data_IF_955886642991
#
_entry.id   IF_955886642991
#
_cell.length_a   1.000
_cell.length_b   1.000
_cell.length_c   1.000
_cell.angle_alpha   90.00
_cell.angle_beta   90.00
_cell.angle_gamma   90.00
#
_symmetry.space_group_name_H-M   'P 1'
#
loop_
_entity.id
_entity.type
_entity.pdbx_description
1 polymer ?
#
# COMPACT_ATOMS: atom_id res chain seq x y z
N UNK A 1 -7.92 -4.25 28.44
CA UNK A 1 -8.04 -5.77 27.09
C UNK A 1 -7.60 -4.92 26.00
N UNK A 2 -6.20 -5.00 26.15
CA UNK A 2 -5.47 -4.91 24.65
C UNK A 2 -5.83 -5.62 23.62
N UNK A 3 -6.88 -5.08 22.73
CA UNK A 3 -6.94 -5.75 21.58
C UNK A 3 -6.12 -5.50 20.68
N UNK A 4 -5.63 -6.40 20.52
CA UNK A 4 -4.30 -6.81 19.49
C UNK A 4 -4.93 -7.18 18.00
N UNK A 5 -4.88 -5.83 17.39
CA UNK A 5 -5.98 -6.12 15.97
C UNK A 5 -4.53 -5.79 15.09
N UNK A 6 -3.80 -7.04 14.82
CA UNK A 6 -3.46 -7.96 14.16
C UNK A 6 -3.80 -7.55 12.74
N UNK A 7 -3.54 -6.98 11.88
CA UNK A 7 -3.44 -7.63 10.29
C UNK A 7 -4.14 -8.75 10.16
N UNK A 8 -5.50 -8.59 9.32
CA UNK A 8 -6.33 -10.03 8.94
C UNK A 8 -5.57 -11.17 8.39
N UNK A 9 -4.82 -11.66 8.79
CA UNK A 9 -3.55 -12.56 7.78
C UNK A 9 -4.63 -14.22 7.91
N UNK A 10 -5.19 -14.34 7.04
CA UNK A 10 -5.98 -15.70 6.45
C UNK A 10 -5.12 -16.41 5.71
N UNK A 11 -4.78 -17.95 6.60
CA UNK A 11 -4.32 -19.15 6.16
C UNK A 11 -4.89 -19.42 4.37
N UNK A 12 -4.59 -19.54 3.44
CA UNK A 12 -4.61 -19.66 2.22
C UNK A 12 -3.88 -20.80 1.61
N UNK A 13 -4.39 -21.79 0.62
CA UNK A 13 -3.47 -22.77 -0.05
C UNK A 13 -2.90 -21.52 -0.91
N UNK A 14 -1.41 -22.39 -0.94
CA UNK A 14 -0.50 -21.62 -1.86
C UNK A 14 0.48 -22.63 -2.53
N UNK A 15 1.20 -22.24 -3.91
CA UNK A 15 2.14 -22.85 -4.00
C UNK A 15 3.60 -22.45 -3.72
N UNK A 16 4.56 -23.18 -3.46
CA UNK A 16 5.91 -22.59 -2.90
C UNK A 16 6.72 -23.42 -3.61
N UNK A 17 8.08 -21.97 -4.00
CA UNK A 17 9.20 -23.52 -4.08
C UNK A 17 9.74 -23.24 -2.80
N UNK A 18 10.72 -24.61 -2.49
CA UNK A 18 11.24 -24.60 -1.42
C UNK A 18 12.91 -24.87 -1.59
N UNK A 19 14.07 -24.67 -1.32
CA UNK A 19 15.00 -24.62 -1.91
C UNK A 19 16.23 -24.62 -0.58
N UNK A 20 17.48 -25.87 -1.15
CA UNK A 20 18.27 -25.44 -0.10
C UNK A 20 18.70 -24.12 -0.15
N UNK A 21 19.70 -23.74 1.43
CA UNK A 21 19.93 -22.50 1.24
C UNK A 21 20.62 -21.31 0.23
N UNK A 22 21.47 -22.75 -0.42
CA UNK A 22 22.62 -21.89 -1.50
C UNK A 22 21.92 -21.26 -2.64
N UNK A 23 20.47 -22.55 -3.03
CA UNK A 23 19.59 -21.26 -3.93
C UNK A 23 18.92 -20.53 -3.49
N UNK A 24 18.76 -19.94 -2.40
CA UNK A 24 17.93 -19.31 -2.13
C UNK A 24 17.46 -17.60 -2.88
N UNK A 25 18.79 -16.93 -2.87
CA UNK A 25 18.50 -15.87 -3.83
C UNK A 25 18.67 -15.68 -4.94
N UNK A 26 18.70 -16.83 -5.68
CA UNK A 26 18.49 -17.12 -7.10
C UNK A 26 17.00 -17.44 -7.68
N UNK A 27 16.92 -18.32 -6.42
CA UNK A 27 15.05 -18.70 -6.55
C UNK A 27 14.53 -17.25 -6.81
N UNK A 28 14.54 -16.38 -5.17
CA UNK A 28 14.04 -15.31 -5.20
C UNK A 28 14.16 -13.73 -6.53
N UNK A 29 15.32 -13.89 -7.31
CA UNK A 29 15.68 -13.32 -8.01
C UNK A 29 14.87 -13.85 -9.30
N UNK A 30 14.67 -15.44 -9.77
CA UNK A 30 14.12 -16.10 -10.43
C UNK A 30 12.57 -15.75 -10.31
N UNK A 31 11.67 -15.56 -9.02
CA UNK A 31 10.57 -15.67 -9.06
C UNK A 31 10.18 -14.02 -9.34
N UNK A 32 10.93 -12.74 -9.12
CA UNK A 32 11.02 -11.45 -9.28
C UNK A 32 10.84 -11.60 -11.28
N UNK A 33 11.91 -11.78 -11.11
CA UNK A 33 12.42 -11.75 -12.74
C UNK A 33 10.83 -12.49 -13.81
N UNK A 34 10.64 -13.37 -13.42
CA UNK A 34 9.22 -14.16 -14.06
C UNK A 34 8.06 -13.86 -13.29
N UNK A 35 7.91 -12.73 -12.39
CA UNK A 35 6.47 -11.82 -12.12
C UNK A 35 6.03 -12.90 -11.41
N UNK A 36 6.30 -14.07 -10.97
CA UNK A 36 5.69 -15.21 -10.43
C UNK A 36 6.19 -15.01 -8.81
N UNK A 37 6.93 -14.01 -7.85
CA UNK A 37 6.77 -14.29 -6.73
C UNK A 37 5.37 -13.42 -6.36
N UNK A 38 4.76 -14.46 -5.34
CA UNK A 38 3.64 -13.69 -4.31
C UNK A 38 4.12 -12.59 -3.14
N UNK A 39 4.27 -11.05 -3.16
CA UNK A 39 4.59 -10.28 -2.15
C UNK A 39 3.95 -10.56 -1.26
N UNK A 40 2.41 -10.41 -1.34
CA UNK A 40 1.18 -10.72 -0.40
C UNK A 40 1.23 -11.94 0.52
N UNK A 41 1.74 -13.05 0.15
CA UNK A 41 1.92 -13.93 0.87
C UNK A 41 3.12 -14.64 1.63
N UNK A 42 2.92 -15.10 2.80
CA UNK A 42 3.93 -15.50 3.70
C UNK A 42 3.77 -17.22 3.87
N UNK A 43 4.87 -17.75 3.24
CA UNK A 43 4.39 -18.96 3.54
C UNK A 43 4.60 -19.15 4.97
N UNK A 44 3.50 -20.28 5.99
CA UNK A 44 3.62 -20.99 7.10
C UNK A 44 4.76 -21.53 7.20
N UNK A 45 5.24 -21.62 8.35
CA UNK A 45 6.77 -22.50 8.73
C UNK A 45 6.33 -23.77 9.42
N UNK A 46 5.18 -23.78 9.99
CA UNK A 46 4.69 -25.13 10.50
C UNK A 46 4.29 -26.10 9.34
N UNK A 47 3.56 -25.55 7.92
CA UNK A 47 3.14 -26.17 7.19
C UNK A 47 3.69 -26.30 6.25
N UNK A 48 4.71 -25.60 5.72
CA UNK A 48 5.84 -25.93 4.78
C UNK A 48 7.01 -27.11 5.56
N UNK A 49 6.67 -28.77 5.23
CA UNK A 49 7.39 -29.80 5.81
C UNK A 49 9.07 -30.01 6.28
N UNK A 50 9.77 -29.13 5.30
CA UNK A 50 10.84 -28.86 5.71
C UNK A 50 11.37 -27.54 6.69
N UNK A 51 11.57 -28.47 8.22
CA UNK A 51 12.21 -27.05 9.26
C UNK A 51 13.70 -26.64 8.99
N UNK A 52 14.09 -25.29 8.57
CA UNK A 52 14.82 -24.83 7.85
C UNK A 52 15.43 -24.68 6.77
N UNK A 53 14.54 -24.74 6.14
CA UNK A 53 15.14 -24.33 4.42
C UNK A 53 14.63 -22.48 4.00
N UNK A 54 14.91 -22.06 2.94
CA UNK A 54 14.32 -21.08 2.16
C UNK A 54 12.83 -21.79 1.39
N UNK A 55 11.75 -20.75 1.88
CA UNK A 55 10.53 -21.04 1.55
C UNK A 55 9.99 -19.98 0.59
N UNK A 56 9.35 -19.91 -0.70
CA UNK A 56 8.95 -18.73 -1.70
C UNK A 56 7.89 -19.23 -1.83
N UNK A 57 6.34 -18.12 -1.61
CA UNK A 57 4.84 -18.47 -1.95
C UNK A 57 5.38 -17.95 -3.38
N UNK A 58 4.81 -18.74 -4.73
CA UNK A 58 4.41 -18.37 -6.07
C UNK A 58 3.21 -18.25 -6.29
N UNK A 59 2.76 -16.69 -7.32
CA UNK A 59 1.56 -16.60 -7.77
C UNK A 59 1.31 -17.57 -9.26
N UNK A 60 1.81 -18.51 -9.46
CA UNK A 60 1.85 -19.17 -10.44
C UNK A 60 0.88 -20.86 -10.31
N UNK A 61 1.19 -21.72 -11.62
CA UNK A 61 0.15 -22.48 -11.95
C UNK A 61 1.36 -23.67 -11.54
N UNK A 62 1.16 -24.95 -11.44
CA UNK A 62 1.54 -26.13 -10.96
C UNK A 62 2.81 -26.10 -12.41
N UNK A 63 1.97 -25.79 -13.20
CA UNK A 63 3.09 -26.23 -14.90
C UNK A 63 4.13 -25.05 -14.91
N UNK A 64 3.87 -23.90 -14.66
CA UNK A 64 4.97 -22.67 -14.78
C UNK A 64 6.08 -22.54 -13.51
N UNK A 65 5.48 -23.10 -12.14
CA UNK A 65 6.27 -23.32 -11.03
C UNK A 65 7.26 -24.25 -11.80
N UNK A 66 7.06 -25.52 -11.75
CA UNK A 66 7.46 -26.72 -12.58
C UNK A 66 8.74 -26.29 -13.54
N UNK A 67 8.45 -25.67 -14.23
CA UNK A 67 9.27 -25.11 -15.20
C UNK A 67 10.36 -24.22 -14.72
N UNK A 68 9.95 -23.23 -14.13
CA UNK A 68 10.76 -22.58 -12.84
C UNK A 68 11.84 -23.15 -12.11
N UNK A 69 11.24 -24.05 -11.23
CA UNK A 69 12.29 -25.34 -11.50
C UNK A 69 13.39 -25.80 -11.58
N UNK A 70 12.87 -26.18 -12.77
CA UNK A 70 13.81 -26.84 -14.02
C UNK A 70 15.22 -25.69 -14.27
N UNK A 71 14.53 -24.62 -14.39
CA UNK A 71 15.34 -23.69 -14.60
C UNK A 71 16.38 -22.94 -13.39
N UNK A 72 15.94 -23.36 -12.41
CA UNK A 72 16.59 -23.00 -11.08
C UNK A 72 17.86 -24.15 -11.16
N UNK A 73 17.35 -25.61 -11.14
CA UNK A 73 18.32 -26.84 -11.25
C UNK A 73 19.58 -26.46 -12.16
N UNK A 74 18.98 -25.66 -13.14
CA UNK A 74 20.59 -25.51 -14.14
C UNK A 74 21.31 -24.30 -13.75
N UNK A 75 20.90 -23.98 -12.69
CA UNK A 75 21.55 -23.03 -12.73
C UNK A 75 22.52 -22.66 -10.83
N UNK A 76 21.80 -23.78 -10.17
CA UNK A 76 21.87 -23.70 -9.17
C UNK A 76 22.28 -25.68 -8.80
N UNK A 77 23.16 -26.08 -8.58
CA UNK A 77 23.65 -27.57 -8.01
C UNK A 77 22.54 -27.26 -6.16
N UNK A 78 21.27 -28.12 -5.92
CA UNK A 78 20.87 -28.15 -5.10
C UNK A 78 19.37 -28.59 -4.81
N UNK A 79 18.28 -28.57 -3.96
CA UNK A 79 17.84 -28.83 -3.60
C UNK A 79 16.98 -27.68 -4.08
N UNK A 80 15.85 -28.05 -5.04
CA UNK A 80 14.17 -27.48 -5.52
C UNK A 80 13.30 -27.89 -5.77
N UNK A 81 12.30 -28.15 -5.16
CA UNK A 81 10.94 -28.55 -4.89
C UNK A 81 9.96 -27.56 -5.27
N UNK A 82 8.71 -28.00 -5.63
CA UNK A 82 7.56 -27.46 -5.76
C UNK A 82 6.77 -28.01 -4.30
N UNK A 83 6.02 -27.75 -3.52
CA UNK A 83 5.38 -27.81 -2.41
C UNK A 83 4.36 -27.11 -2.19
N UNK A 84 3.00 -27.62 -2.12
CA UNK A 84 1.64 -26.97 -1.88
C UNK A 84 1.66 -26.40 0.02
N UNK A 85 1.40 -25.44 0.04
CA UNK A 85 1.71 -25.28 1.82
C UNK A 85 0.20 -24.44 1.76
N UNK A 86 0.48 -23.68 3.48
CA UNK A 86 -0.52 -22.82 3.61
C UNK A 86 0.12 -21.60 4.22
N UNK A 87 -0.26 -20.37 3.17
CA UNK A 87 0.48 -19.07 2.94
C UNK A 87 -0.73 -18.42 4.01
N UNK A 88 0.13 -17.57 4.52
CA UNK A 88 -0.81 -16.11 5.51
C UNK A 88 -0.45 -15.24 3.92
N UNK A 89 -2.00 -15.23 3.71
CA UNK A 89 -2.53 -14.00 2.74
C UNK A 89 -2.87 -12.34 3.47
N UNK A 90 -2.11 -11.29 2.87
CA UNK A 90 -2.79 -10.12 3.39
C UNK A 90 -4.07 -9.84 2.85
N UNK A 91 -5.01 -10.24 3.25
CA UNK A 91 -6.49 -9.61 2.40
C UNK A 91 -6.38 -8.39 2.33
N UNK A 92 -6.15 -8.31 1.16
CA UNK A 92 -6.07 -6.19 0.21
C UNK A 92 -7.75 -6.22 0.14
N UNK A 93 -7.96 -5.30 0.98
CA UNK A 93 -9.72 -4.93 1.53
C UNK A 93 -9.11 -3.86 0.85
N UNK A 94 -9.42 -3.39 -0.56
CA UNK A 94 -9.88 -2.55 -1.29
C UNK A 94 -10.41 -1.85 -0.40
N UNK A 95 -10.57 -0.08 -0.21
CA UNK A 95 -11.22 0.56 0.98
C UNK A 95 -12.58 0.85 0.02
N UNK A 96 -13.83 1.14 0.98
CA UNK A 96 -15.24 0.99 -0.14
C UNK A 96 -15.10 1.73 -0.90
N UNK A 97 -14.71 3.41 -0.48
CA UNK A 97 -14.96 4.60 -0.90
C UNK A 97 -13.78 4.99 -1.50
N UNK A 98 -13.84 6.39 -2.53
CA UNK A 98 -12.60 7.08 -2.66
C UNK A 98 -12.53 8.72 -2.20
N UNK A 99 -10.98 8.47 -1.55
CA UNK A 99 -10.29 8.85 -0.77
C UNK A 99 -9.06 9.90 -1.30
N UNK A 100 -8.88 11.11 -0.39
CA UNK A 100 -7.15 11.30 -0.76
C UNK A 100 -6.62 11.42 0.27
N UNK A 101 -5.30 11.52 0.13
CA UNK A 101 -4.13 11.36 1.18
C UNK A 101 -3.61 12.74 1.47
N UNK A 102 -3.93 13.34 2.83
CA UNK A 102 -2.71 14.36 2.88
C UNK A 102 -1.67 14.22 3.97
N UNK A 103 -0.20 13.63 4.14
CA UNK A 103 0.33 13.59 4.72
C UNK A 103 -0.36 12.24 5.26
N UNK A 104 -0.45 12.82 6.74
CA UNK A 104 -1.07 11.49 7.58
C UNK A 104 -2.76 10.87 7.96
N UNK A 105 -3.16 11.80 7.23
CA UNK A 105 -4.86 12.23 7.26
C UNK A 105 -5.14 11.54 5.61
N UNK A 106 -6.18 10.53 5.77
CA UNK A 106 -7.15 10.26 4.95
C UNK A 106 -8.54 11.64 4.93
N UNK A 107 -8.31 12.08 3.47
CA UNK A 107 -10.10 12.58 3.74
C UNK A 107 -10.99 11.85 2.12
N UNK A 108 -11.88 11.85 3.00
CA UNK A 108 -13.19 11.39 2.27
C UNK A 108 -14.47 12.30 1.97
N UNK A 109 -14.54 12.31 1.00
CA UNK A 109 -16.07 13.08 0.92
C UNK A 109 -17.16 12.61 1.47
N UNK A 110 -17.75 13.61 2.35
CA UNK A 110 -19.44 13.08 2.90
C UNK A 110 -19.99 13.18 2.16
N UNK A 111 -20.58 12.05 1.40
CA UNK A 111 -21.97 12.34 0.17
C UNK A 111 -22.84 10.86 0.95
N UNK A 112 -24.38 10.49 0.01
CA UNK A 112 -24.96 9.99 -0.01
C UNK A 112 -24.44 8.53 0.31
N UNK A 113 -23.15 8.10 -0.63
CA UNK A 113 -22.70 6.51 -0.17
C UNK A 113 -21.93 6.53 0.96
N UNK A 114 -21.91 7.22 1.86
CA UNK A 114 -21.36 7.28 3.41
C UNK A 114 -21.44 7.25 4.66
N UNK A 115 -23.29 8.17 4.03
CA UNK A 115 -24.21 7.96 5.12
C UNK A 115 -24.21 7.18 6.12
N UNK A 116 -24.19 7.10 7.07
CA UNK A 116 -24.60 6.15 7.83
C UNK A 116 -23.36 5.33 7.92
N UNK A 117 -22.62 5.14 7.82
CA UNK A 117 -21.52 4.30 7.67
C UNK A 117 -19.99 5.32 7.47
N UNK A 118 -19.87 6.37 8.21
CA UNK A 118 -18.57 7.39 8.28
C UNK A 118 -18.11 6.90 9.32
N UNK A 119 -18.39 6.55 10.15
CA UNK A 119 -17.04 5.86 11.14
C UNK A 119 -16.54 4.45 11.04
N UNK A 120 -17.38 3.52 10.47
CA UNK A 120 -17.13 2.15 9.74
C UNK A 120 -16.37 2.45 8.27
N UNK A 121 -16.55 3.18 7.74
CA UNK A 121 -15.98 3.25 6.77
C UNK A 121 -14.01 4.10 6.98
N UNK A 122 -13.85 4.35 8.66
CA UNK A 122 -12.98 5.75 8.44
C UNK A 122 -12.25 4.81 9.27
N UNK A 123 -12.68 4.05 10.46
CA UNK A 123 -12.19 2.62 10.92
C UNK A 123 -11.07 1.68 10.13
N UNK A 124 -12.01 1.77 8.82
CA UNK A 124 -11.36 0.42 8.15
C UNK A 124 -10.77 1.07 7.66
N UNK A 125 -10.62 2.50 6.81
CA UNK A 125 -8.90 3.32 6.25
C UNK A 125 -8.16 2.94 7.18
N UNK A 126 -8.37 3.31 8.32
CA UNK A 126 -7.32 3.63 9.24
C UNK A 126 -6.58 2.02 9.48
N UNK A 127 -6.88 1.06 8.88
CA UNK A 127 -7.04 -0.87 9.36
C UNK A 127 -6.16 -1.03 8.06
N UNK A 128 -6.02 -0.71 6.55
CA UNK A 128 -6.59 -1.01 5.66
C UNK A 128 -5.21 0.00 5.07
N UNK A 129 -5.29 0.96 5.06
CA UNK A 129 -4.22 2.35 4.77
C UNK A 129 -3.20 2.37 5.19
N UNK A 130 -1.77 2.20 4.95
CA UNK A 130 -0.56 2.16 5.34
C UNK A 130 -0.45 3.69 5.19
N UNK A 131 0.43 4.61 6.99
CA UNK A 131 0.63 5.65 6.69
C UNK A 131 -0.02 6.64 7.35
N UNK A 132 -1.50 6.34 7.55
CA UNK A 132 -2.68 7.50 7.87
C UNK A 132 -3.00 7.14 9.55
N UNK A 133 -2.87 8.28 10.34
CA UNK A 133 -3.17 8.30 11.68
C UNK A 133 -4.78 8.60 12.06
N UNK A 134 -4.95 9.39 10.40
CA UNK A 134 -6.58 10.28 11.06
C UNK A 134 -7.02 10.55 9.72
N UNK A 135 -8.52 10.33 9.91
CA UNK A 135 -9.51 10.36 8.76
C UNK A 135 -10.60 11.07 8.97
N UNK A 136 -10.89 12.09 8.26
CA UNK A 136 -11.73 13.28 8.05
C UNK A 136 -12.31 13.22 7.23
N UNK A 137 -13.90 13.37 7.28
CA UNK A 137 -14.80 13.90 5.79
C UNK A 137 -14.85 14.69 5.65
N UNK A 138 -15.24 15.30 4.33
CA UNK A 138 -14.98 16.63 3.66
C UNK A 138 -16.37 16.90 3.24
N UNK A 139 -16.80 17.96 4.26
CA UNK A 139 -18.37 18.61 3.73
C UNK A 139 -18.37 19.20 2.68
N UNK A 140 -17.80 20.34 2.66
CA UNK A 140 -17.79 21.54 1.82
C UNK A 140 -16.41 22.01 1.29
N UNK A 141 -16.18 23.00 0.42
CA UNK A 141 -14.84 23.80 0.49
C UNK A 141 -15.58 25.17 -0.06
N UNK A 142 -15.45 26.19 1.04
CA UNK A 142 -16.38 27.19 1.25
C UNK A 142 -14.83 28.99 1.41
N UNK A 143 -15.79 29.90 1.13
CA UNK A 143 -15.38 30.90 1.30
C UNK A 143 -14.08 31.11 0.82
N UNK A 144 -13.07 32.53 0.39
CA UNK A 144 -12.66 33.16 -0.84
C UNK A 144 -11.39 32.22 -0.56
N UNK A 145 -10.82 31.87 0.71
CA UNK A 145 -9.36 30.93 0.51
C UNK A 145 -10.09 29.32 0.18
N UNK A 146 -11.24 29.06 0.06
CA UNK A 146 -11.17 27.48 -0.46
C UNK A 146 -11.03 26.58 0.63
N UNK A 147 -11.07 26.75 1.69
CA UNK A 147 -11.29 26.67 2.99
C UNK A 147 -11.54 24.93 3.06
N UNK A 148 -11.07 23.51 3.43
CA UNK A 148 -12.21 22.55 3.26
C UNK A 148 -12.49 22.66 4.62
N UNK A 149 -14.20 22.44 4.44
CA UNK A 149 -14.89 21.94 5.78
C UNK A 149 -14.84 21.01 6.02
N UNK A 150 -14.08 20.20 7.04
CA UNK A 150 -13.40 18.82 7.61
C UNK A 150 -14.45 18.55 8.86
N UNK A 151 -14.70 17.31 8.81
CA UNK A 151 -15.40 16.86 10.22
C UNK A 151 -14.26 15.30 11.11
N UNK A 152 -14.06 15.10 11.92
CA UNK A 152 -12.86 14.63 12.01
C UNK A 152 -14.03 12.92 12.42
N UNK A 153 -13.73 11.84 11.46
CA UNK A 153 -14.16 10.76 11.80
C UNK A 153 -13.82 9.34 12.66
N UNK A 154 -12.32 9.18 12.56
CA UNK A 154 -11.70 8.23 13.27
C UNK A 154 -10.35 8.56 13.31
N UNK A 155 -9.36 8.02 14.28
CA UNK A 155 -8.28 8.26 14.47
C UNK A 155 -7.55 9.90 15.45
N UNK A 156 -6.09 9.77 15.42
CA UNK A 156 -5.91 11.32 16.40
C UNK A 156 -6.68 12.11 15.28
N UNK A 157 -6.63 13.27 16.49
CA UNK A 157 -7.13 14.26 16.51
C UNK A 157 -5.98 15.32 15.37
N UNK A 158 -5.66 15.63 14.41
CA UNK A 158 -4.69 16.42 13.47
C UNK A 158 -5.11 18.10 13.45
N UNK A 159 -4.20 18.89 14.00
CA UNK A 159 -4.52 20.36 13.45
C UNK A 159 -3.81 20.74 12.23
N UNK A 160 -2.65 20.02 11.92
CA UNK A 160 -1.44 19.82 10.73
C UNK A 160 -0.76 18.48 10.36
N UNK A 161 -0.46 18.43 9.13
CA UNK A 161 -0.03 17.35 8.55
C UNK A 161 1.03 18.32 7.81
N UNK A 162 2.49 17.03 7.62
CA UNK A 162 3.34 17.45 6.42
C UNK A 162 2.85 16.22 5.06
N UNK A 163 2.24 17.18 3.92
CA UNK A 163 2.36 16.54 2.49
C UNK A 163 3.30 16.38 1.70
N UNK A 164 3.92 15.22 1.37
CA UNK A 164 4.97 14.87 0.34
C UNK A 164 4.81 14.69 -0.82
N UNK A 165 5.77 15.72 -1.79
CA UNK A 165 5.02 15.93 -3.30
C UNK A 165 6.01 16.03 -4.01
N UNK A 166 6.89 14.71 -4.68
CA UNK A 166 7.83 15.10 -5.75
C UNK A 166 9.79 15.35 -4.66
N UNK A 167 8.92 15.26 -3.41
CA UNK A 167 10.63 15.47 -2.32
C UNK A 167 10.07 16.60 -1.53
N UNK A 168 9.46 17.36 -2.08
CA UNK A 168 8.79 18.63 -1.43
C UNK A 168 8.12 18.37 0.41
N UNK A 169 8.29 18.72 0.86
CA UNK A 169 7.73 18.58 2.45
C UNK A 169 6.47 20.22 2.66
N UNK A 170 5.28 20.06 2.55
CA UNK A 170 4.75 21.40 2.70
C UNK A 170 3.63 21.08 3.96
N UNK A 171 4.22 22.07 4.90
CA UNK A 171 2.94 22.32 6.14
C UNK A 171 1.66 21.94 5.15
N UNK A 172 0.86 21.37 6.07
CA UNK A 172 -1.04 21.67 5.83
C UNK A 172 -1.48 21.91 7.03
N UNK A 173 -2.11 23.32 7.25
CA UNK A 173 -3.17 22.77 8.66
C UNK A 173 -4.74 22.68 8.07
N UNK A 174 -4.91 21.44 8.52
CA UNK A 174 -5.93 20.72 8.06
C UNK A 174 -7.41 21.90 8.09
N UNK A 175 -8.27 21.60 7.40
CA UNK A 175 -9.57 22.41 7.39
C UNK A 175 -9.42 23.64 7.11
N UNK A 176 -8.21 24.36 7.43
CA UNK A 176 -7.91 26.13 6.90
C UNK A 176 -7.51 26.38 5.46
N UNK A 177 -6.90 25.64 5.14
CA UNK A 177 -6.01 25.81 3.90
C UNK A 177 -6.78 25.05 2.82
N UNK A 178 -6.56 25.59 1.50
CA UNK A 178 -6.94 24.55 0.06
C UNK A 178 -5.59 23.74 0.08
N UNK A 179 -6.21 22.59 -0.26
CA UNK A 179 -5.25 21.23 -1.10
C UNK A 179 -5.72 20.54 -1.86
N UNK A 180 -4.79 19.95 -2.91
CA UNK A 180 -5.83 19.02 -3.71
C UNK A 180 -3.99 18.20 -4.15
N UNK A 181 -3.95 17.04 -3.74
CA UNK A 181 -2.97 16.39 -3.83
C UNK A 181 -2.73 15.67 -5.11
N UNK A 182 -4.20 15.56 -5.76
CA UNK A 182 -4.34 14.80 -7.24
C UNK A 182 -3.45 15.95 -8.42
N UNK A 183 -3.41 16.91 -8.00
CA UNK A 183 -2.22 17.98 -8.88
C UNK A 183 -0.89 17.75 -8.65
N UNK A 184 -0.41 17.33 -8.01
CA UNK A 184 0.52 16.64 -7.75
C UNK A 184 1.40 16.88 -9.26
N UNK A 185 1.12 16.02 -10.15
CA UNK A 185 1.34 15.48 -11.55
C UNK A 185 1.53 16.62 -12.57
N UNK A 186 0.28 17.42 -12.11
CA UNK A 186 0.02 19.09 -12.92
C UNK A 186 1.25 20.00 -12.56
N UNK A 187 1.64 20.36 -11.39
CA UNK A 187 2.68 21.09 -10.84
C UNK A 187 3.80 20.49 -11.42
N UNK A 188 4.26 19.09 -11.14
CA UNK A 188 5.46 18.86 -11.86
C UNK A 188 5.37 18.73 -13.42
N UNK A 189 4.72 18.90 -14.11
CA UNK A 189 4.55 18.61 -15.64
C UNK A 189 4.52 20.49 -16.09
N UNK A 190 4.26 21.19 -14.66
CA UNK A 190 4.71 22.74 -14.72
C UNK A 190 5.83 23.41 -14.77
N UNK A 191 6.48 22.71 -13.45
CA UNK A 191 8.46 22.72 -13.41
C UNK A 191 8.95 22.26 -14.14
N UNK A 192 8.81 20.85 -14.62
CA UNK A 192 9.54 20.54 -15.77
C UNK A 192 9.52 21.49 -17.38
N UNK A 193 8.86 22.54 -17.33
CA UNK A 193 8.74 23.04 -18.64
C UNK A 193 9.33 24.53 -18.30
N UNK A 194 9.62 24.85 -17.03
CA UNK A 194 10.38 25.90 -16.58
C UNK A 194 11.68 25.84 -16.86
N UNK A 195 12.55 26.75 -16.90
CA UNK A 195 14.23 27.54 -17.35
C UNK A 195 14.73 28.00 -16.24
N UNK A 196 15.75 28.30 -15.68
CA UNK A 196 16.47 28.73 -15.22
C UNK A 196 16.28 30.21 -14.99
N UNK A 197 15.67 30.82 -16.19
CA UNK A 197 15.97 32.34 -16.68
C UNK A 197 14.32 32.85 -16.75
N UNK A 198 13.84 31.82 -16.50
CA UNK A 198 12.12 32.15 -16.33
C UNK A 198 11.36 32.88 -15.16
N UNK A 199 10.91 33.51 -15.17
CA UNK A 199 10.00 34.72 -13.94
C UNK A 199 8.64 34.39 -13.78
N UNK A 200 8.47 32.82 -12.57
CA UNK A 200 7.25 33.06 -12.69
C UNK A 200 6.10 33.28 -11.70
N UNK A 201 5.42 33.90 -12.00
CA UNK A 201 4.29 34.79 -10.96
C UNK A 201 2.82 33.28 -10.87
N UNK A 202 3.09 33.04 -9.66
CA UNK A 202 2.01 32.16 -8.69
C UNK A 202 0.54 33.25 -8.35
N UNK A 203 -0.17 33.48 -9.19
CA UNK A 203 -1.69 34.13 -8.77
C UNK A 203 -2.17 33.69 -7.03
N UNK A 204 -1.89 32.72 -7.03
CA UNK A 204 -3.04 31.91 -6.23
C UNK A 204 -2.22 30.95 -4.43
N UNK A 205 -0.99 31.35 -4.56
CA UNK A 205 -0.30 30.56 -3.86
C UNK A 205 -0.25 30.48 -2.17
#
# INVERSE_FOLDING_TARGET
MATNHGMDWSPVPCLCLVTGRRCGEAARRLLRDSRLAAGQRRPVKQYCTRLGLPVFAAEAGTKELKLLRDRLLSVCSGLVEVVECLCMAREQRLPPVSYVIVGRAAIVSLDERLAGREREVAEELLRTVPGITAVYGKEATVGEYRAQKLVHLAGEQLEETIHVEHGLRIPVPLGRVYINPRLAMEHRRVAEMITEDDIVLDMFS
#
